data_IF_034356686526
#
_entry.id   IF_034356686526
#
_cell.length_a   1.000
_cell.length_b   1.000
_cell.length_c   1.000
_cell.angle_alpha   90.00
_cell.angle_beta   90.00
_cell.angle_gamma   90.00
#
_symmetry.space_group_name_H-M   'P 1'
#
loop_
_entity.id
_entity.type
_entity.pdbx_description
1 polymer ?
#
# COMPACT_ATOMS: atom_id res chain seq x y z
N UNK A 1 -2.30 -15.47 -6.63
CA UNK A 1 -2.76 -16.30 -7.98
C UNK A 1 -2.98 -17.91 -7.59
N UNK A 2 -1.96 -18.16 -6.50
CA UNK A 2 -1.89 -19.45 -5.76
C UNK A 2 -2.63 -19.20 -4.29
N UNK A 3 -3.53 -20.62 -4.05
CA UNK A 3 -3.48 -20.65 -2.43
C UNK A 3 -1.90 -21.13 -1.99
N UNK A 4 -1.96 -21.14 -1.20
CA UNK A 4 -0.56 -21.44 -0.15
C UNK A 4 -0.68 -22.20 0.53
N UNK A 5 -0.37 -23.98 1.08
CA UNK A 5 -0.52 -24.56 2.31
C UNK A 5 -0.10 -23.83 3.33
N UNK A 6 1.21 -23.35 3.49
CA UNK A 6 1.46 -23.00 4.67
C UNK A 6 2.98 -22.01 4.48
N UNK A 7 3.20 -21.20 5.26
CA UNK A 7 3.27 -19.42 5.04
C UNK A 7 3.02 -18.36 3.99
N UNK A 8 3.67 -18.24 3.39
CA UNK A 8 3.94 -16.62 2.58
C UNK A 8 3.34 -15.60 2.68
N UNK A 9 2.90 -15.51 3.79
CA UNK A 9 2.18 -14.24 4.26
C UNK A 9 2.86 -12.75 3.97
N UNK A 10 2.18 -12.01 3.46
CA UNK A 10 2.59 -10.41 3.05
C UNK A 10 2.82 -9.54 4.06
N UNK A 11 3.57 -9.56 4.74
CA UNK A 11 3.06 -8.30 6.29
C UNK A 11 4.11 -7.23 6.50
N UNK A 12 3.05 -6.70 7.44
CA UNK A 12 3.60 -5.12 7.73
C UNK A 12 3.60 -5.48 8.89
N UNK A 13 5.41 -5.10 8.97
CA UNK A 13 5.94 -5.30 10.60
C UNK A 13 5.35 -3.86 11.67
N UNK A 14 5.63 -2.54 11.27
CA UNK A 14 5.04 -1.68 11.82
C UNK A 14 3.63 -1.20 12.12
N UNK A 15 2.77 -2.22 11.33
CA UNK A 15 1.20 -1.71 11.85
C UNK A 15 1.11 -3.72 12.09
N UNK A 16 1.62 -4.79 12.54
CA UNK A 16 1.43 -5.75 13.09
C UNK A 16 0.43 -6.68 12.44
N UNK A 17 0.70 -6.63 11.26
CA UNK A 17 -0.38 -6.62 10.29
C UNK A 17 -0.05 -8.09 9.28
N UNK A 18 -0.84 -8.86 9.11
CA UNK A 18 -0.24 -10.03 8.29
C UNK A 18 -1.54 -10.71 7.28
N UNK A 19 -1.02 -10.61 6.09
CA UNK A 19 -2.30 -10.99 5.03
C UNK A 19 -1.89 -12.39 4.33
N UNK A 20 -2.57 -13.35 4.50
CA UNK A 20 -2.33 -15.19 4.24
C UNK A 20 -2.65 -14.83 2.36
N UNK A 21 -2.22 -15.14 1.73
CA UNK A 21 -2.08 -15.82 0.62
C UNK A 21 -3.60 -16.60 0.57
N UNK A 22 -4.58 -15.91 -0.40
CA UNK A 22 -5.67 -16.39 -1.20
C UNK A 22 -5.90 -16.06 -2.36
N UNK A 23 -6.20 -17.77 -3.39
CA UNK A 23 -6.31 -16.96 -4.69
C UNK A 23 -7.49 -16.79 -5.03
N UNK A 24 -7.32 -15.73 -6.10
CA UNK A 24 -8.25 -14.43 -6.36
C UNK A 24 -8.43 -13.23 -5.28
N UNK A 25 -7.58 -13.08 -4.30
CA UNK A 25 -7.81 -11.86 -3.51
C UNK A 25 -6.86 -11.00 -4.31
N UNK A 26 -6.95 -9.71 -3.74
CA UNK A 26 -6.05 -8.73 -3.77
C UNK A 26 -5.39 -8.20 -2.54
N UNK A 27 -4.59 -7.21 -2.37
CA UNK A 27 -4.29 -6.58 -1.31
C UNK A 27 -4.29 -5.36 -1.94
N UNK A 28 -4.67 -3.89 -1.30
CA UNK A 28 -4.39 -2.64 -1.81
C UNK A 28 -4.54 -1.15 -0.70
N UNK A 29 -2.89 -1.10 -1.02
CA UNK A 29 -2.51 0.38 0.32
C UNK A 29 -1.94 1.15 -0.64
N UNK A 30 -1.54 2.57 -0.18
CA UNK A 30 -0.60 3.59 -0.65
C UNK A 30 0.56 3.39 0.56
N UNK A 31 1.32 3.62 -0.95
CA UNK A 31 2.73 3.78 -0.25
C UNK A 31 3.37 5.16 0.34
N UNK A 32 2.04 6.32 -0.06
CA UNK A 32 2.23 7.97 0.48
C UNK A 32 1.54 8.05 0.79
N UNK A 33 1.94 9.06 1.84
CA UNK A 33 0.77 10.11 2.30
C UNK A 33 0.27 10.87 1.19
N UNK A 34 -0.98 12.05 1.29
CA UNK A 34 -1.71 12.65 0.28
C UNK A 34 -0.58 13.89 -0.11
N UNK A 35 0.31 14.31 1.03
CA UNK A 35 1.40 15.09 0.37
C UNK A 35 2.54 14.56 -0.54
N UNK A 36 2.60 13.97 -0.99
CA UNK A 36 3.79 12.54 -1.06
C UNK A 36 4.36 12.55 -0.78
N UNK A 37 4.21 12.40 0.45
CA UNK A 37 5.46 11.63 1.28
C UNK A 37 5.12 10.43 1.39
N UNK A 38 6.44 9.62 1.49
CA UNK A 38 6.62 8.06 1.92
C UNK A 38 6.09 8.23 3.45
N UNK A 39 5.10 6.90 3.22
CA UNK A 39 4.29 6.34 4.79
C UNK A 39 5.46 4.64 4.65
N UNK A 40 6.70 5.28 5.89
CA UNK A 40 6.97 3.82 6.64
C UNK A 40 6.29 3.23 7.18
N UNK A 41 4.83 2.71 7.42
CA UNK A 41 4.11 2.04 8.23
C UNK A 41 3.60 1.38 7.20
N UNK A 42 3.85 1.50 6.35
CA UNK A 42 3.03 0.90 4.96
C UNK A 42 4.88 -0.64 4.61
N UNK A 43 5.55 -0.36 4.97
CA UNK A 43 6.46 -1.29 4.85
C UNK A 43 6.08 -2.56 4.98
N UNK A 44 6.48 -3.27 3.43
CA UNK A 44 6.07 -5.13 3.94
C UNK A 44 7.21 -5.23 3.10
N UNK A 45 6.71 -7.19 3.62
CA UNK A 45 7.65 -7.97 2.99
C UNK A 45 6.76 -9.18 2.62
N UNK A 46 7.47 -10.14 1.90
CA UNK A 46 7.10 -11.62 1.93
C UNK A 46 7.39 -12.24 3.11
N UNK A 47 6.48 -13.00 3.43
CA UNK A 47 7.42 -14.12 4.36
C UNK A 47 7.55 -15.30 3.43
N UNK A 48 8.69 -16.48 4.29
CA UNK A 48 8.50 -17.13 3.06
C UNK A 48 7.73 -18.24 3.05
N UNK A 49 7.87 -18.90 2.22
CA UNK A 49 6.99 -20.16 1.83
C UNK A 49 7.40 -21.64 2.49
N UNK A 50 6.73 -22.33 3.45
CA UNK A 50 7.11 -23.25 4.19
C UNK A 50 6.58 -24.65 3.54
N UNK A 51 5.56 -24.28 2.73
CA UNK A 51 4.61 -25.24 2.21
C UNK A 51 4.22 -25.22 0.76
N UNK A 52 4.41 -25.92 -0.25
CA UNK A 52 3.65 -25.32 -1.38
C UNK A 52 4.50 -23.93 -2.49
N UNK A 53 3.69 -23.52 -2.90
CA UNK A 53 4.08 -22.13 -4.23
C UNK A 53 3.56 -21.07 -3.67
N UNK A 54 3.95 -19.98 -3.98
CA UNK A 54 3.25 -18.62 -4.38
C UNK A 54 3.19 -17.84 -5.12
N UNK A 55 2.30 -17.51 -6.12
CA UNK A 55 2.51 -16.65 -6.99
C UNK A 55 1.66 -15.11 -6.97
N UNK A 56 2.03 -13.98 -7.28
CA UNK A 56 1.94 -13.04 -6.94
C UNK A 56 1.74 -12.43 -8.05
N UNK A 57 1.04 -11.48 -8.22
CA UNK A 57 0.97 -10.28 -9.57
C UNK A 57 1.50 -8.82 -8.70
N UNK A 58 2.29 -8.12 -9.08
CA UNK A 58 2.05 -6.65 -8.24
C UNK A 58 2.16 -5.47 -9.88
N UNK A 59 1.32 -4.64 -8.84
CA UNK A 59 0.80 -3.19 -10.11
C UNK A 59 1.31 -2.00 -9.09
N UNK A 60 2.26 -1.16 -9.55
CA UNK A 60 2.62 0.10 -9.33
C UNK A 60 1.92 0.77 -9.81
N UNK A 61 1.38 1.85 -8.82
CA UNK A 61 0.86 2.90 -9.30
C UNK A 61 1.44 4.34 -9.23
N UNK A 62 1.90 4.76 -10.01
CA UNK A 62 2.58 6.20 -9.73
C UNK A 62 1.62 7.12 -9.21
N UNK A 63 2.26 8.44 -8.52
CA UNK A 63 1.65 9.78 -8.12
C UNK A 63 1.32 10.42 -9.17
N UNK A 64 2.33 10.23 -10.39
CA UNK A 64 2.16 11.54 -11.50
C UNK A 64 1.27 11.27 -12.37
N UNK A 65 0.60 11.87 -12.55
CA UNK A 65 -0.52 11.17 -13.89
C UNK A 65 -1.96 11.31 -12.80
N UNK A 66 -2.03 11.14 -11.76
CA UNK A 66 -3.20 10.84 -10.83
C UNK A 66 -3.48 12.56 -9.79
N UNK A 67 -3.12 13.25 -10.30
CA UNK A 67 -3.08 14.64 -9.68
C UNK A 67 -4.86 15.22 -9.62
N UNK A 68 -5.32 14.85 -10.29
CA UNK A 68 -7.36 14.94 -10.87
C UNK A 68 -8.08 13.54 -9.57
N UNK A 69 -7.24 12.84 -9.76
CA UNK A 69 -7.90 11.14 -8.98
C UNK A 69 -7.53 11.50 -7.70
N UNK A 70 -6.23 11.54 -7.19
CA UNK A 70 -6.13 11.64 -5.70
C UNK A 70 -5.22 13.22 -5.57
N UNK A 71 -6.47 13.64 -5.29
CA UNK A 71 -5.80 15.91 -4.98
C UNK A 71 -5.01 15.45 -3.71
N UNK A 72 -3.93 16.51 -3.59
CA UNK A 72 -3.31 17.05 -2.45
C UNK A 72 -4.66 17.51 -1.33
N UNK A 73 -4.29 16.69 -0.18
CA UNK A 73 -5.07 17.81 1.23
C UNK A 73 -4.09 18.67 1.53
N UNK A 74 -4.46 20.25 1.44
CA UNK A 74 -3.79 21.30 2.06
C UNK A 74 -4.02 20.92 2.92
N UNK A 75 -2.39 21.01 3.94
CA UNK A 75 -2.62 20.59 5.70
C UNK A 75 -2.80 22.23 6.48
N UNK A 76 -3.72 22.47 7.22
CA UNK A 76 -3.94 23.11 8.30
C UNK A 76 -2.74 24.13 8.23
N UNK A 77 -1.82 24.17 8.11
CA UNK A 77 -0.51 24.95 8.44
C UNK A 77 -0.20 25.32 7.08
N UNK A 78 -0.54 25.13 6.06
CA UNK A 78 -0.60 25.64 4.54
C UNK A 78 -1.49 26.27 3.99
N UNK A 79 -3.00 26.26 4.71
CA UNK A 79 -3.91 26.93 4.89
C UNK A 79 -3.71 28.87 4.59
N UNK A 80 -2.91 29.45 2.73
CA UNK A 80 -2.84 30.36 2.77
C UNK A 80 -4.31 31.41 3.00
N UNK A 81 -4.32 32.76 3.61
CA UNK A 81 -5.48 33.38 3.71
C UNK A 81 -5.75 33.77 2.38
N UNK A 82 -5.10 33.47 1.16
CA UNK A 82 -5.82 34.22 0.05
C UNK A 82 -6.76 33.07 -1.40
N UNK A 83 -7.38 32.00 -0.26
CA UNK A 83 -7.64 30.74 -1.06
C UNK A 83 -9.15 31.33 -1.08
N UNK A 84 -9.80 32.10 0.06
CA UNK A 84 -11.31 32.44 0.00
C UNK A 84 -11.58 33.73 -1.04
N UNK A 85 -10.56 34.04 -1.86
CA UNK A 85 -11.22 35.01 -2.53
C UNK A 85 -12.06 34.59 -4.54
#
# INVERSE_FOLDING_TARGET
MSDVEAGGATVFPSLDLSLWPKKGSAAFWYNLFEDGKGDLSTRHAGCPVLLGSKWVSNKWIHERGQEFIRPCKVLPSEQSPFVDA
#
